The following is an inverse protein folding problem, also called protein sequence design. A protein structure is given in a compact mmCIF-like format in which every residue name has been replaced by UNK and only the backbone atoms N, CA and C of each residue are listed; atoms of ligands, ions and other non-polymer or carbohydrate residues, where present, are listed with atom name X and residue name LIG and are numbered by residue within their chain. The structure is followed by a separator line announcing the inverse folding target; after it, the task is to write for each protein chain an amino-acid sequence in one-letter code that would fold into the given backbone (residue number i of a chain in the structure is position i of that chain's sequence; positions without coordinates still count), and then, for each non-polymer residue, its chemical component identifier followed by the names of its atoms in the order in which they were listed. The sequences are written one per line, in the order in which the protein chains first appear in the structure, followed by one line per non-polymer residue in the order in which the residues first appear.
data_IF_955147859742
#
_entry.id   IF_955147859742
#
_cell.length_a   1.000
_cell.length_b   1.000
_cell.length_c   1.000
_cell.angle_alpha   90.00
_cell.angle_beta   90.00
_cell.angle_gamma   90.00
#
_symmetry.space_group_name_H-M   'P 1'
#
loop_
_entity.id
_entity.type
_entity.pdbx_description
1 polymer ?
#
# COMPACT_ATOMS: atom_id res chain seq x y z
N UNK A 1 -25.40 -12.36 -73.54
CA UNK A 1 -24.33 -12.19 -73.37
C UNK A 1 -23.22 -11.38 -72.47
N UNK A 2 -22.74 -11.31 -71.30
CA UNK A 2 -22.67 -10.57 -70.31
C UNK A 2 -21.62 -11.12 -69.45
N UNK A 3 -20.26 -10.12 -69.52
CA UNK A 3 -19.46 -11.04 -68.73
C UNK A 3 -19.47 -10.81 -67.02
N UNK A 4 -19.23 -11.97 -65.98
CA UNK A 4 -19.02 -11.81 -64.87
C UNK A 4 -17.57 -11.42 -64.80
N UNK A 5 -17.75 -10.25 -63.24
CA UNK A 5 -16.24 -9.95 -62.78
C UNK A 5 -16.40 -10.60 -61.84
N UNK A 6 -15.17 -11.24 -62.16
CA UNK A 6 -14.68 -11.91 -60.55
C UNK A 6 -13.66 -11.01 -60.04
N UNK A 7 -13.71 -10.24 -59.20
CA UNK A 7 -12.49 -9.57 -58.09
C UNK A 7 -12.11 -10.40 -57.45
N UNK A 8 -10.88 -11.49 -57.98
CA UNK A 8 -10.10 -11.74 -56.78
C UNK A 8 -9.27 -10.53 -56.38
N UNK A 9 -9.70 -10.64 -54.93
CA UNK A 9 -9.06 -9.96 -53.60
C UNK A 9 -7.66 -10.44 -53.24
N UNK A 10 -6.61 -10.25 -54.00
CA UNK A 10 -5.28 -10.57 -53.47
C UNK A 10 -5.32 -9.70 -52.11
N UNK A 11 -5.42 -10.42 -50.73
CA UNK A 11 -4.33 -10.66 -49.52
C UNK A 11 -3.37 -10.94 -49.51
N UNK A 12 -2.12 -9.74 -49.61
CA UNK A 12 -0.71 -10.21 -49.92
C UNK A 12 -0.53 -10.33 -47.99
N UNK A 13 -1.18 -11.24 -47.19
CA UNK A 13 -0.61 -10.89 -45.72
C UNK A 13 0.95 -11.11 -45.94
N UNK A 14 1.36 -9.94 -45.35
CA UNK A 14 2.95 -9.60 -45.40
C UNK A 14 2.90 -10.45 -43.98
N UNK A 15 3.26 -11.40 -43.69
CA UNK A 15 3.70 -12.44 -42.71
C UNK A 15 5.29 -12.36 -42.96
N UNK A 16 6.25 -11.57 -42.20
CA UNK A 16 7.70 -11.47 -42.13
C UNK A 16 7.98 -12.89 -41.75
N UNK A 17 8.77 -13.45 -42.96
CA UNK A 17 9.79 -14.59 -43.28
C UNK A 17 11.15 -14.04 -43.03
N UNK A 18 11.82 -13.79 -41.81
CA UNK A 18 13.29 -13.26 -42.44
C UNK A 18 13.86 -14.40 -41.04
N UNK A 19 13.91 -15.77 -42.21
CA UNK A 19 14.96 -16.36 -41.80
C UNK A 19 16.21 -15.48 -42.10
N UNK A 20 16.98 -15.56 -41.28
CA UNK A 20 18.20 -15.23 -40.96
C UNK A 20 19.20 -15.69 -40.47
N UNK A 21 18.98 -17.19 -40.91
CA UNK A 21 20.04 -18.21 -40.21
C UNK A 21 21.45 -17.84 -39.85
N UNK A 22 22.01 -16.99 -40.29
CA UNK A 22 23.61 -16.67 -40.27
C UNK A 22 23.37 -15.64 -39.60
N UNK A 23 23.05 -15.62 -38.52
CA UNK A 23 23.17 -14.46 -37.31
C UNK A 23 24.04 -15.38 -36.23
N UNK A 24 24.64 -14.23 -35.80
CA UNK A 24 25.52 -14.64 -34.42
C UNK A 24 25.04 -15.47 -33.53
N UNK A 25 23.52 -15.37 -33.18
CA UNK A 25 22.77 -15.86 -32.44
C UNK A 25 21.96 -16.72 -32.55
N UNK A 26 22.03 -17.37 -34.21
CA UNK A 26 20.92 -18.30 -34.43
C UNK A 26 20.60 -19.26 -33.78
N UNK A 27 21.45 -20.30 -33.25
CA UNK A 27 21.62 -21.25 -32.52
C UNK A 27 20.90 -21.41 -30.89
N UNK A 28 20.55 -20.13 -30.41
CA UNK A 28 20.07 -19.61 -29.55
C UNK A 28 18.71 -19.38 -29.58
N UNK A 29 18.43 -19.13 -30.96
CA UNK A 29 17.02 -18.22 -31.01
C UNK A 29 16.16 -18.96 -30.95
N UNK A 30 15.75 -20.60 -31.11
CA UNK A 30 14.87 -21.11 -31.07
C UNK A 30 13.91 -21.22 -29.42
N UNK A 31 15.41 -21.02 -28.27
CA UNK A 31 14.94 -21.36 -26.86
C UNK A 31 14.29 -19.42 -26.73
N UNK A 32 14.98 -18.49 -27.30
CA UNK A 32 14.34 -17.26 -27.16
C UNK A 32 13.06 -17.19 -27.36
N UNK A 33 12.34 -18.04 -28.92
CA UNK A 33 11.07 -17.90 -28.73
C UNK A 33 10.09 -18.84 -28.23
N UNK A 34 10.68 -19.56 -27.81
CA UNK A 34 10.02 -20.46 -26.79
C UNK A 34 9.73 -19.58 -25.11
N UNK A 35 10.88 -19.19 -25.18
CA UNK A 35 10.81 -18.35 -23.70
C UNK A 35 9.67 -17.01 -23.96
N UNK A 36 9.62 -16.58 -25.22
CA UNK A 36 9.00 -15.29 -25.26
C UNK A 36 7.33 -15.99 -25.45
N UNK A 37 7.06 -16.91 -25.95
CA UNK A 37 5.85 -17.78 -25.94
C UNK A 37 5.15 -17.84 -24.73
N UNK A 38 6.37 -18.55 -23.79
CA UNK A 38 6.11 -18.73 -22.42
C UNK A 38 5.46 -17.61 -21.51
N UNK A 39 6.80 -16.49 -21.85
CA UNK A 39 6.32 -15.50 -20.98
C UNK A 39 4.67 -14.48 -21.69
N UNK A 40 4.39 -14.44 -22.80
CA UNK A 40 3.42 -13.97 -23.64
C UNK A 40 1.46 -14.89 -23.27
N UNK A 41 2.26 -16.52 -23.02
CA UNK A 41 0.91 -16.81 -22.23
C UNK A 41 0.16 -16.59 -20.91
N UNK A 42 1.32 -16.71 -20.61
CA UNK A 42 1.30 -16.26 -18.68
C UNK A 42 0.93 -14.44 -18.30
N UNK A 43 1.10 -13.47 -19.29
CA UNK A 43 0.58 -12.42 -19.62
C UNK A 43 -0.74 -12.19 -20.07
N UNK A 44 -0.89 -12.67 -21.15
CA UNK A 44 -2.13 -12.90 -21.65
C UNK A 44 -2.97 -13.86 -20.35
N UNK A 45 -2.97 -14.95 -19.71
CA UNK A 45 -3.93 -15.02 -18.52
C UNK A 45 -3.79 -14.56 -17.47
N UNK A 46 -2.56 -13.71 -17.19
CA UNK A 46 -2.80 -12.66 -16.61
C UNK A 46 -3.45 -10.89 -16.69
N UNK A 47 -3.82 -10.65 -17.89
CA UNK A 47 -4.28 -10.06 -17.87
C UNK A 47 -5.79 -10.01 -18.30
N UNK A 48 -6.34 -11.41 -19.04
CA UNK A 48 -7.64 -11.96 -19.10
C UNK A 48 -8.49 -11.92 -17.11
N UNK A 49 -7.35 -12.52 -16.42
CA UNK A 49 -7.88 -12.57 -15.04
C UNK A 49 -7.78 -11.63 -14.24
N UNK A 50 -7.83 -10.24 -14.74
CA UNK A 50 -7.56 -8.88 -14.02
C UNK A 50 -8.74 -8.30 -13.38
N UNK A 51 -9.78 -8.95 -13.91
CA UNK A 51 -11.33 -8.59 -13.35
C UNK A 51 -12.20 -9.22 -13.06
N UNK A 52 -12.49 -9.62 -11.60
CA UNK A 52 -11.18 -9.45 -10.57
C UNK A 52 -10.28 -10.38 -11.06
N UNK A 53 -9.27 -9.75 -10.17
CA UNK A 53 -7.79 -10.18 -10.31
C UNK A 53 -8.01 -11.76 -9.82
N UNK A 54 -7.75 -12.65 -10.81
CA UNK A 54 -7.86 -14.14 -10.17
C UNK A 54 -6.54 -14.76 -10.62
N UNK A 55 -4.97 -13.91 -10.81
CA UNK A 55 -3.71 -14.55 -11.25
C UNK A 55 -3.46 -16.00 -10.89
N UNK A 56 -3.68 -15.64 -9.19
CA UNK A 56 -3.00 -17.44 -8.68
C UNK A 56 -3.45 -17.90 -8.85
N UNK A 57 -4.81 -18.30 -9.05
CA UNK A 57 -5.89 -19.30 -9.20
C UNK A 57 -6.18 -20.00 -10.00
N UNK A 58 -5.95 -19.02 -11.80
CA UNK A 58 -6.36 -19.11 -12.87
C UNK A 58 -5.42 -19.23 -13.45
N UNK A 59 -4.37 -18.25 -13.26
CA UNK A 59 -2.86 -18.68 -13.77
C UNK A 59 -1.74 -19.37 -13.60
N UNK A 60 -1.81 -20.37 -12.15
CA UNK A 60 -0.96 -21.24 -11.78
C UNK A 60 0.04 -21.97 -12.85
N UNK A 61 -0.96 -22.46 -14.10
CA UNK A 61 -0.19 -23.33 -15.27
C UNK A 61 0.26 -22.96 -15.96
N UNK A 62 0.06 -21.51 -16.38
CA UNK A 62 0.79 -20.56 -17.29
C UNK A 62 2.04 -20.32 -16.50
N UNK A 63 1.77 -19.78 -15.49
CA UNK A 63 2.88 -19.69 -14.51
C UNK A 63 4.02 -20.66 -14.48
N UNK A 64 4.12 -21.73 -13.70
CA UNK A 64 4.70 -22.91 -13.65
C UNK A 64 5.48 -23.09 -14.84
N UNK A 65 5.05 -23.32 -15.95
CA UNK A 65 5.23 -23.73 -17.56
C UNK A 65 6.23 -22.65 -17.90
N UNK A 66 6.28 -21.48 -17.47
CA UNK A 66 6.56 -20.34 -17.64
C UNK A 66 7.98 -19.79 -16.84
N UNK A 67 8.13 -20.59 -15.45
CA UNK A 67 9.50 -20.41 -14.83
C UNK A 67 10.39 -22.07 -15.23
N UNK A 68 8.96 -23.21 -15.28
CA UNK A 68 10.00 -24.38 -16.30
C UNK A 68 11.18 -24.07 -17.51
N UNK A 69 10.66 -22.99 -18.50
CA UNK A 69 10.82 -22.61 -19.74
C UNK A 69 12.15 -21.46 -19.24
N UNK A 70 11.60 -20.83 -18.07
CA UNK A 70 13.31 -19.88 -17.93
C UNK A 70 14.41 -20.94 -17.20
N UNK A 71 14.10 -21.59 -16.41
CA UNK A 71 14.98 -22.12 -15.88
C UNK A 71 15.51 -23.34 -17.35
N UNK A 72 15.49 -24.11 -17.67
CA UNK A 72 15.74 -24.93 -19.28
C UNK A 72 16.56 -24.13 -19.74
N UNK A 73 15.99 -22.79 -20.60
CA UNK A 73 16.76 -21.66 -21.03
C UNK A 73 17.98 -21.41 -20.34
N UNK A 74 18.12 -20.82 -18.87
CA UNK A 74 19.26 -20.83 -18.15
C UNK A 74 19.83 -21.90 -17.84
N UNK A 75 19.54 -23.41 -18.01
CA UNK A 75 20.51 -24.45 -18.33
C UNK A 75 20.77 -24.87 -19.22
N UNK A 76 20.50 -24.77 -20.72
CA UNK A 76 20.99 -25.08 -21.80
C UNK A 76 22.78 -24.94 -21.77
N UNK A 77 22.82 -26.15 -22.47
CA UNK A 77 24.63 -26.34 -23.12
C UNK A 77 25.00 -26.47 -24.46
N UNK A 78 24.15 -25.04 -24.85
CA UNK A 78 24.01 -24.70 -26.71
C UNK A 78 25.19 -23.45 -26.52
N UNK A 79 26.04 -23.37 -27.47
CA UNK A 79 27.08 -22.02 -27.54
C UNK A 79 26.29 -21.43 -28.27
N UNK A 80 26.54 -19.82 -29.54
CA UNK A 80 26.86 -19.30 -30.16
C UNK A 80 28.05 -19.63 -31.30
N UNK A 81 27.98 -19.52 -32.46
CA UNK A 81 28.75 -18.95 -33.32
C UNK A 81 30.54 -18.45 -32.84
N UNK A 82 30.52 -17.57 -31.58
CA UNK A 82 31.74 -17.06 -30.67
C UNK A 82 32.06 -17.68 -29.77
N UNK A 83 31.44 -18.84 -29.71
CA UNK A 83 30.97 -19.60 -28.80
C UNK A 83 30.86 -18.94 -27.05
N UNK A 84 30.03 -18.17 -27.02
CA UNK A 84 29.38 -17.65 -26.02
C UNK A 84 28.34 -18.63 -25.96
N UNK A 85 28.04 -18.43 -24.22
CA UNK A 85 26.66 -19.46 -23.88
C UNK A 85 25.62 -18.80 -24.08
N UNK A 86 24.56 -19.58 -24.41
CA UNK A 86 22.96 -19.08 -25.18
C UNK A 86 22.29 -18.64 -23.89
N UNK A 87 22.73 -18.91 -22.48
CA UNK A 87 22.34 -18.25 -21.28
C UNK A 87 22.69 -17.11 -20.82
N UNK A 88 24.40 -17.11 -20.89
CA UNK A 88 24.51 -16.04 -20.85
C UNK A 88 24.21 -14.60 -22.28
N UNK A 89 24.29 -14.81 -23.29
CA UNK A 89 24.16 -14.29 -24.85
C UNK A 89 22.42 -13.82 -24.28
N UNK A 90 21.55 -14.61 -23.72
CA UNK A 90 20.26 -13.99 -23.34
C UNK A 90 19.83 -13.15 -22.31
N UNK A 91 20.84 -13.85 -21.32
CA UNK A 91 20.24 -12.94 -19.84
C UNK A 91 21.42 -11.67 -19.51
N UNK A 92 22.44 -11.69 -20.16
CA UNK A 92 23.51 -11.35 -19.35
C UNK A 92 24.40 -10.53 -20.19
N UNK A 93 24.36 -10.62 -21.77
CA UNK A 93 25.27 -10.00 -22.62
C UNK A 93 25.14 -8.50 -23.01
N UNK A 94 23.69 -8.03 -22.90
CA UNK A 94 23.34 -6.55 -23.51
C UNK A 94 22.60 -5.85 -22.03
N UNK A 95 23.00 -4.66 -22.69
CA UNK A 95 22.87 -3.17 -21.28
C UNK A 95 21.24 -3.38 -21.06
N UNK A 96 21.15 -4.00 -21.84
CA UNK A 96 19.08 -4.61 -21.28
C UNK A 96 19.02 -5.84 -21.68
N UNK A 97 18.98 -6.86 -21.01
CA UNK A 97 18.60 -7.95 -21.44
C UNK A 97 16.81 -8.16 -21.33
N UNK A 98 16.55 -7.83 -22.11
CA UNK A 98 14.94 -7.79 -21.95
C UNK A 98 14.12 -9.56 -21.81
N UNK A 99 14.55 -10.38 -21.96
CA UNK A 99 14.67 -12.08 -21.56
C UNK A 99 14.93 -11.59 -20.11
N UNK A 100 15.63 -11.40 -19.16
CA UNK A 100 15.89 -11.01 -17.72
C UNK A 100 14.85 -9.88 -17.51
N UNK A 101 14.75 -9.19 -17.84
CA UNK A 101 14.49 -7.63 -17.40
C UNK A 101 12.46 -8.21 -17.28
N UNK A 102 12.24 -8.94 -18.70
CA UNK A 102 10.63 -9.43 -18.73
C UNK A 102 10.57 -10.56 -17.47
N UNK A 103 11.31 -11.59 -17.29
CA UNK A 103 11.07 -12.99 -16.40
C UNK A 103 11.25 -12.45 -15.07
N UNK A 104 11.78 -11.66 -14.59
CA UNK A 104 11.69 -10.75 -13.19
C UNK A 104 10.96 -10.27 -13.08
N UNK A 105 10.03 -9.05 -13.80
CA UNK A 105 9.00 -8.31 -13.76
C UNK A 105 7.36 -9.44 -13.89
N UNK A 106 7.63 -10.07 -14.19
CA UNK A 106 6.40 -11.47 -14.46
C UNK A 106 6.53 -12.29 -13.13
N UNK A 107 7.73 -12.78 -12.73
CA UNK A 107 7.98 -13.03 -11.59
C UNK A 107 7.45 -12.46 -9.89
N UNK A 108 8.28 -11.09 -10.34
CA UNK A 108 8.17 -9.79 -8.59
C UNK A 108 6.82 -9.27 -8.75
N UNK A 109 6.57 -8.66 -9.79
CA UNK A 109 5.50 -7.55 -9.98
C UNK A 109 4.04 -8.32 -10.36
N UNK A 110 4.01 -8.97 -11.02
CA UNK A 110 2.91 -10.18 -10.95
C UNK A 110 2.53 -10.80 -10.05
N UNK A 111 3.41 -12.39 -9.85
CA UNK A 111 3.34 -13.18 -8.75
C UNK A 111 3.56 -12.91 -7.89
N UNK A 112 4.48 -12.71 -7.19
CA UNK A 112 4.98 -12.52 -5.78
C UNK A 112 4.27 -11.16 -5.30
N UNK A 113 4.63 -9.95 -5.60
CA UNK A 113 3.41 -8.86 -5.13
C UNK A 113 1.74 -9.62 -5.38
N UNK A 114 1.31 -10.05 -5.95
CA UNK A 114 0.09 -10.80 -5.82
C UNK A 114 -0.15 -11.79 -4.39
N UNK A 115 1.16 -12.36 -4.06
CA UNK A 115 1.07 -12.93 -2.55
C UNK A 115 0.77 -14.21 -3.33
N UNK A 116 0.98 -14.96 -3.82
CA UNK A 116 0.35 -16.62 -4.42
C UNK A 116 0.79 -17.31 -3.49
N UNK A 117 1.71 -17.17 -2.83
CA UNK A 117 2.39 -18.11 -1.73
C UNK A 117 1.39 -18.23 -0.64
N UNK A 118 0.64 -17.56 -0.13
CA UNK A 118 -0.51 -17.21 0.71
C UNK A 118 -1.60 -18.38 0.35
N UNK A 119 -1.80 -18.09 -0.78
CA UNK A 119 -2.65 -19.61 -1.35
C UNK A 119 -2.54 -20.80 -1.61
N UNK A 120 -1.14 -21.49 -2.47
CA UNK A 120 -0.20 -22.08 -3.37
C UNK A 120 0.52 -22.11 -2.33
N UNK A 121 1.06 -23.51 -2.55
CA UNK A 121 2.40 -23.86 -2.84
C UNK A 121 2.92 -24.87 -3.82
N UNK A 122 3.86 -24.36 -4.52
CA UNK A 122 4.77 -24.83 -5.66
C UNK A 122 6.35 -25.68 -5.17
N UNK A 123 5.96 -26.97 -5.30
CA UNK A 123 6.86 -27.78 -5.24
C UNK A 123 7.74 -27.98 -6.32
N UNK A 124 9.01 -27.01 -6.94
CA UNK A 124 9.62 -27.06 -7.98
C UNK A 124 10.42 -28.37 -7.75
N UNK A 125 10.20 -29.35 -8.95
CA UNK A 125 11.31 -29.77 -9.65
C UNK A 125 11.49 -29.66 -11.15
N UNK A 126 12.70 -29.09 -11.14
CA UNK A 126 12.84 -28.29 -12.79
C UNK A 126 13.31 -29.72 -13.50
N UNK A 127 14.42 -30.47 -12.75
CA UNK A 127 15.28 -31.26 -13.28
C UNK A 127 14.49 -32.55 -14.30
N UNK A 128 13.75 -32.86 -13.16
CA UNK A 128 12.53 -34.13 -13.73
C UNK A 128 11.34 -33.38 -14.22
N UNK A 129 11.29 -32.16 -14.40
CA UNK A 129 10.11 -31.65 -15.43
C UNK A 129 8.57 -32.36 -14.45
N UNK A 130 8.55 -32.24 -12.88
CA UNK A 130 7.68 -32.94 -12.32
C UNK A 130 7.36 -32.17 -10.94
N UNK A 131 7.55 -30.80 -10.87
CA UNK A 131 7.00 -29.45 -10.76
C UNK A 131 5.05 -29.88 -10.16
N UNK A 132 4.83 -29.36 -8.72
CA UNK A 132 3.27 -29.67 -8.61
C UNK A 132 3.39 -28.60 -7.78
N UNK A 133 1.29 -28.18 -7.34
CA UNK A 133 1.17 -27.07 -7.21
C UNK A 133 -0.01 -28.06 -5.70
N UNK A 134 0.07 -27.37 -4.51
CA UNK A 134 -1.29 -27.61 -3.84
C UNK A 134 -1.67 -26.53 -3.30
N UNK A 135 -3.01 -26.25 -3.13
CA UNK A 135 -3.79 -25.29 -2.55
C UNK A 135 -3.86 -25.05 -1.01
N UNK A 136 -3.40 -24.27 -0.53
CA UNK A 136 -3.73 -24.02 0.95
C UNK A 136 -5.01 -24.49 1.82
N UNK A 137 -5.23 -25.24 2.88
CA UNK A 137 -6.50 -25.90 3.30
C UNK A 137 -7.06 -24.61 3.29
N UNK A 138 -6.64 -23.31 3.60
CA UNK A 138 -7.84 -22.16 3.66
C UNK A 138 -8.48 -21.80 2.65
N UNK A 139 -7.33 -21.49 1.47
CA UNK A 139 -8.00 -21.37 0.34
C UNK A 139 -8.53 -22.44 -0.41
N UNK A 140 -8.76 -23.66 -0.19
CA UNK A 140 -9.44 -24.61 -1.00
C UNK A 140 -11.03 -24.74 0.17
N UNK A 141 -11.30 -24.19 1.01
CA UNK A 141 -12.42 -23.90 2.16
C UNK A 141 -13.00 -22.52 1.74
N UNK A 142 -12.28 -21.29 1.64
CA UNK A 142 -12.87 -20.67 1.05
C UNK A 142 -13.77 -20.56 -0.12
N UNK A 143 -13.08 -21.04 -1.21
CA UNK A 143 -13.06 -21.29 -2.62
C UNK A 143 -14.20 -21.92 -2.76
N UNK A 144 -13.39 -23.34 -2.64
CA UNK A 144 -14.75 -24.49 -2.87
C UNK A 144 -15.70 -24.89 -2.66
N UNK A 145 -15.76 -24.45 -1.27
CA UNK A 145 -17.07 -24.96 -0.01
C UNK A 145 -17.60 -23.41 0.51
N UNK A 146 -17.60 -22.45 0.53
CA UNK A 146 -18.06 -21.34 1.09
C UNK A 146 -18.42 -20.26 -0.02
N UNK A 147 -17.65 -20.22 -0.75
CA UNK A 147 -17.53 -19.03 -2.04
C UNK A 147 -18.93 -19.74 -2.91
N UNK A 148 -18.67 -20.94 -3.42
CA UNK A 148 -19.46 -22.00 -4.53
C UNK A 148 -20.79 -21.81 -4.09
N UNK A 149 -20.96 -22.00 -2.06
CA UNK A 149 -22.20 -22.65 -1.69
C UNK A 149 -23.16 -20.95 -1.73
N UNK A 150 -22.84 -20.05 -1.69
CA UNK A 150 -22.82 -18.53 -1.59
C UNK A 150 -23.29 -18.37 -3.15
N UNK A 151 -22.41 -18.46 -3.97
CA UNK A 151 -22.88 -17.96 -5.31
C UNK A 151 -23.91 -19.07 -6.37
N UNK A 152 -23.44 -20.29 -6.09
CA UNK A 152 -24.60 -21.19 -6.48
C UNK A 152 -26.26 -20.69 -5.72
N UNK A 153 -26.30 -20.34 -4.03
CA UNK A 153 -27.25 -19.69 -4.02
C UNK A 153 -27.73 -18.33 -4.63
N UNK A 154 -27.01 -17.36 -4.86
CA UNK A 154 -27.51 -16.28 -5.49
C UNK A 154 -27.92 -17.08 -6.80
N UNK A 155 -27.28 -17.69 -7.77
CA UNK A 155 -27.39 -17.86 -9.11
C UNK A 155 -29.12 -19.18 -9.16
N UNK A 156 -29.05 -19.73 -8.08
CA UNK A 156 -30.48 -20.44 -8.10
C UNK A 156 -31.60 -19.54 -8.05
N UNK A 157 -31.24 -18.65 -7.47
CA UNK A 157 -32.23 -17.21 -7.06
C UNK A 157 -32.90 -16.54 -7.91
N UNK A 158 -31.87 -15.84 -9.17
CA UNK A 158 -31.73 -15.10 -9.76
C UNK A 158 -32.33 -15.89 -11.40
N UNK A 159 -32.27 -17.46 -11.57
CA UNK A 159 -32.94 -17.87 -12.52
C UNK A 159 -34.27 -18.06 -12.29
N UNK A 160 -34.95 -17.71 -11.42
CA UNK A 160 -36.05 -17.95 -10.95
C UNK A 160 -37.30 -17.04 -11.83
N UNK A 161 -37.73 -17.32 -13.10
CA UNK A 161 -38.34 -16.72 -13.85
C UNK A 161 -39.55 -16.05 -12.63
N UNK A 162 -39.95 -16.04 -11.55
CA UNK A 162 -40.47 -15.00 -10.88
C UNK A 162 -39.99 -13.71 -10.38
N UNK A 163 -38.65 -13.56 -10.73
CA UNK A 163 -37.94 -13.01 -10.22
C UNK A 163 -37.81 -11.06 -10.62
N UNK A 164 -38.84 -11.32 -12.21
CA UNK A 164 -39.50 -10.07 -12.46
C UNK A 164 -40.35 -8.69 -12.07
N UNK A 165 -41.37 -9.89 -10.82
CA UNK A 165 -42.40 -9.42 -10.61
C UNK A 165 -42.35 -8.76 -9.30
N UNK A 166 -41.08 -9.13 -8.20
CA UNK A 166 -41.36 -8.19 -6.90
C UNK A 166 -39.49 -8.06 -6.62
N UNK A 167 -39.01 -7.46 -5.49
CA UNK A 167 -38.30 -7.02 -5.19
C UNK A 167 -36.63 -7.41 -5.41
N UNK A 168 -36.61 -8.31 -6.42
CA UNK A 168 -35.55 -9.11 -6.51
C UNK A 168 -34.34 -9.22 -5.48
N UNK A 169 -33.76 -8.32 -5.08
CA UNK A 169 -33.06 -7.58 -4.60
C UNK A 169 -33.56 -8.47 -2.83
N UNK A 170 -34.53 -8.14 -2.25
CA UNK A 170 -35.03 -8.30 -1.18
C UNK A 170 -34.99 -9.85 -1.14
N UNK A 171 -35.46 -10.47 -1.81
CA UNK A 171 -35.43 -11.76 -1.97
C UNK A 171 -33.77 -12.72 -1.91
N UNK A 172 -33.46 -12.42 -2.89
CA UNK A 172 -31.65 -12.89 -2.25
C UNK A 172 -31.31 -12.97 -1.23
N UNK A 173 -31.18 -11.23 -0.96
CA UNK A 173 -30.80 -10.89 0.95
C UNK A 173 -31.31 -11.70 2.08
N UNK A 174 -32.91 -12.63 1.91
CA UNK A 174 -32.99 -13.37 3.06
C UNK A 174 -32.93 -14.92 2.51
N UNK A 175 -32.95 -15.56 1.11
CA UNK A 175 -32.61 -16.45 0.71
C UNK A 175 -30.72 -16.55 1.18
N UNK A 176 -30.03 -16.08 0.69
CA UNK A 176 -28.51 -16.15 0.71
C UNK A 176 -28.09 -15.62 1.71
N UNK A 177 -28.44 -15.27 2.84
CA UNK A 177 -28.01 -14.29 3.86
C UNK A 177 -27.28 -15.41 4.99
N UNK A 178 -27.71 -16.69 5.13
CA UNK A 178 -27.06 -17.52 5.71
C UNK A 178 -24.97 -17.73 4.90
N UNK A 179 -25.68 -18.19 4.11
CA UNK A 179 -24.69 -18.87 3.23
C UNK A 179 -23.17 -17.39 3.10
N UNK A 180 -23.60 -16.20 2.99
CA UNK A 180 -23.42 -15.03 2.91
C UNK A 180 -22.39 -14.62 4.16
N UNK A 181 -23.07 -14.91 5.40
CA UNK A 181 -22.63 -14.47 6.43
C UNK A 181 -21.56 -15.79 7.14
N UNK A 182 -21.81 -16.92 6.66
CA UNK A 182 -20.61 -18.11 7.00
C UNK A 182 -19.44 -17.99 6.17
N UNK A 183 -19.20 -17.81 4.70
CA UNK A 183 -18.82 -16.63 3.73
C UNK A 183 -17.92 -15.78 4.65
N UNK A 184 -18.82 -14.62 5.17
CA UNK A 184 -17.42 -13.25 5.68
C UNK A 184 -17.36 -13.38 7.20
N UNK A 185 -17.78 -14.40 7.50
CA UNK A 185 -17.22 -14.85 9.28
C UNK A 185 -16.18 -15.65 8.98
N UNK A 186 -16.30 -16.73 7.77
CA UNK A 186 -14.72 -17.39 7.61
C UNK A 186 -14.00 -16.46 7.10
N UNK A 187 -14.09 -15.66 6.15
CA UNK A 187 -12.79 -14.62 5.67
C UNK A 187 -12.16 -13.63 7.00
N UNK A 188 -13.29 -13.14 7.66
CA UNK A 188 -13.06 -12.33 8.58
C UNK A 188 -12.28 -12.68 9.85
N UNK A 189 -12.32 -14.17 9.99
CA UNK A 189 -11.36 -14.83 11.00
C UNK A 189 -10.03 -14.70 10.70
N UNK A 190 -10.17 -14.68 9.15
CA UNK A 190 -8.79 -15.19 8.93
C UNK A 190 -7.76 -13.16 8.81
N UNK A 191 -8.96 -12.83 8.56
CA UNK A 191 -7.89 -11.42 7.95
C UNK A 191 -7.65 -10.42 9.12
N UNK A 192 -8.71 -10.46 10.42
CA UNK A 192 -7.99 -10.07 11.41
C UNK A 192 -7.46 -10.78 12.49
N UNK A 193 -6.24 -12.18 11.91
CA UNK A 193 -5.21 -12.94 12.48
C UNK A 193 -3.60 -12.08 12.03
N UNK A 194 -3.20 -11.85 13.11
CA UNK A 194 -1.48 -11.33 12.66
C UNK A 194 -1.16 -12.55 12.08
N UNK A 195 0.11 -11.99 10.92
CA UNK A 195 0.68 -12.58 10.32
C UNK A 195 0.13 -14.03 9.01
N UNK A 196 -1.12 -13.95 9.43
CA UNK A 196 -2.31 -14.61 8.31
C UNK A 196 -2.60 -13.47 6.83
N UNK A 197 -1.84 -13.60 5.82
CA UNK A 197 -2.83 -12.56 4.36
C UNK A 197 -3.10 -13.73 3.90
N UNK A 198 -4.22 -13.23 2.84
CA UNK A 198 -4.91 -14.31 2.35
C UNK A 198 -3.74 -13.49 0.92
N UNK A 199 -3.98 -13.99 -0.31
CA UNK A 199 -3.64 -13.96 -1.62
C UNK A 199 -4.59 -12.61 -2.40
N UNK A 200 -3.96 -11.68 -3.21
CA UNK A 200 -4.08 -10.87 -3.72
C UNK A 200 -5.83 -11.61 -4.38
N UNK A 201 -5.96 -12.12 -4.92
CA UNK A 201 -7.35 -12.70 -5.54
C UNK A 201 -8.41 -13.04 -4.37
N UNK A 202 -7.86 -14.02 -3.12
CA UNK A 202 -9.01 -13.83 -2.69
C UNK A 202 -9.78 -12.75 -1.85
N UNK A 203 -8.65 -11.54 -1.80
CA UNK A 203 -8.79 -10.44 -1.26
C UNK A 203 -9.94 -9.66 -2.26
N UNK A 204 -9.56 -9.60 -3.13
CA UNK A 204 -10.60 -8.97 -4.23
C UNK A 204 -12.23 -9.71 -4.72
N UNK A 205 -11.51 -10.82 -4.84
CA UNK A 205 -13.04 -11.54 -4.70
C UNK A 205 -14.31 -11.26 -3.79
N UNK A 206 -13.37 -11.75 -2.61
CA UNK A 206 -14.29 -11.21 -1.11
C UNK A 206 -14.81 -9.69 -1.67
N UNK A 207 -13.88 -8.84 -1.92
CA UNK A 207 -14.03 -7.16 -2.24
C UNK A 207 -15.14 -7.24 -2.96
N UNK A 208 -15.38 -7.59 -3.76
CA UNK A 208 -16.21 -7.44 -5.24
C UNK A 208 -17.73 -8.31 -4.48
N UNK A 209 -17.53 -9.34 -3.85
CA UNK A 209 -18.67 -10.06 -3.47
C UNK A 209 -19.25 -9.49 -2.05
N UNK A 210 -18.71 -8.58 -1.22
CA UNK A 210 -18.96 -7.95 -0.61
C UNK A 210 -19.95 -6.45 -0.71
N UNK A 211 -18.87 -5.79 -2.05
CA UNK A 211 -19.87 -5.05 -3.08
C UNK A 211 -21.00 -5.12 -4.05
N UNK A 212 -21.16 -6.11 -4.30
CA UNK A 212 -22.46 -6.91 -4.75
C UNK A 212 -23.18 -6.91 -3.72
N UNK A 213 -22.80 -7.75 -2.74
CA UNK A 213 -23.92 -8.04 -1.15
C UNK A 213 -24.65 -6.60 -0.88
N UNK A 214 -23.76 -5.61 -0.55
CA UNK A 214 -23.74 -4.56 -0.45
C UNK A 214 -24.76 -3.03 -0.49
N UNK A 215 -24.10 -2.80 -1.95
CA UNK A 215 -24.45 -1.63 -2.67
C UNK A 215 -25.32 -2.12 -4.09
N UNK A 216 -24.93 -3.19 -4.69
CA UNK A 216 -25.84 -3.79 -5.69
C UNK A 216 -27.00 -4.72 -5.50
N UNK A 217 -27.24 -5.42 -4.53
CA UNK A 217 -28.34 -6.07 -4.03
C UNK A 217 -28.99 -4.99 -2.89
N UNK A 218 -28.49 -4.24 -2.65
CA UNK A 218 -28.93 -3.01 -0.86
C UNK A 218 -29.33 -3.77 -0.05
N UNK A 219 -28.06 -4.79 0.37
CA UNK A 219 -28.54 -6.32 1.65
C UNK A 219 -28.00 -5.42 2.95
N UNK A 220 -27.40 -4.75 2.80
CA UNK A 220 -26.84 -3.71 3.99
C UNK A 220 -28.40 -3.32 4.70
N UNK A 221 -28.52 -3.50 6.12
CA UNK A 221 -29.05 -3.66 7.10
C UNK A 221 -29.10 -1.49 7.60
N UNK A 222 -29.76 -0.75 6.72
CA UNK A 222 -29.63 0.90 6.63
C UNK A 222 -30.44 1.14 8.19
N UNK A 223 -31.57 0.32 8.39
CA UNK A 223 -32.48 0.43 9.17
C UNK A 223 -31.95 0.52 10.69
N UNK A 224 -30.73 0.18 11.22
CA UNK A 224 -30.20 0.53 12.42
C UNK A 224 -29.70 1.24 12.63
N UNK A 225 -28.30 1.72 11.79
CA UNK A 225 -27.37 2.59 10.88
C UNK A 225 -28.21 3.65 11.86
N UNK A 226 -29.38 3.95 11.51
CA UNK A 226 -30.16 5.94 12.07
C UNK A 226 -30.48 5.46 13.16
N UNK A 227 -30.75 4.83 14.25
CA UNK A 227 -31.05 4.98 15.03
C UNK A 227 -30.32 5.23 16.01
N UNK A 228 -28.80 4.28 15.44
CA UNK A 228 -27.75 4.36 16.31
C UNK A 228 -26.95 5.64 15.99
N UNK A 229 -27.29 6.48 14.93
CA UNK A 229 -26.59 7.60 14.63
C UNK A 229 -27.14 8.68 15.78
N UNK A 230 -29.05 9.01 15.50
CA UNK A 230 -29.77 9.17 16.55
C UNK A 230 -29.30 9.38 17.77
N UNK A 231 -29.08 8.17 18.43
CA UNK A 231 -28.57 7.87 20.03
C UNK A 231 -27.09 8.86 19.87
N UNK A 232 -26.15 9.05 19.11
CA UNK A 232 -24.85 9.59 19.35
C UNK A 232 -25.36 10.92 18.97
N UNK A 233 -25.66 11.27 18.50
CA UNK A 233 -26.28 12.61 18.26
C UNK A 233 -26.71 13.35 19.65
N UNK A 234 -27.42 12.64 19.85
CA UNK A 234 -28.55 13.22 21.25
C UNK A 234 -27.34 13.21 22.14
N UNK A 235 -26.92 11.81 22.29
CA UNK A 235 -25.35 11.46 23.43
C UNK A 235 -24.50 13.30 23.43
N UNK A 236 -24.15 13.11 22.43
CA UNK A 236 -23.18 14.26 22.13
C UNK A 236 -23.86 15.60 22.48
N UNK A 237 -25.34 15.99 21.79
CA UNK A 237 -25.66 17.48 22.28
C UNK A 237 -25.85 17.53 23.53
N UNK A 238 -25.99 16.04 24.47
CA UNK A 238 -26.25 16.26 26.08
C UNK A 238 -25.16 16.47 26.68
N UNK A 239 -23.94 16.06 26.32
CA UNK A 239 -22.79 16.10 26.90
C UNK A 239 -21.86 17.66 26.57
N UNK A 240 -22.63 18.12 25.05
CA UNK A 240 -21.99 19.29 24.87
C UNK A 240 -22.86 20.73 25.71
N UNK A 241 -24.21 20.32 25.77
CA UNK A 241 -25.07 21.43 26.62
C UNK A 241 -24.50 21.15 28.49
N UNK A 242 -24.50 19.83 28.76
CA UNK A 242 -23.92 20.01 30.32
C UNK A 242 -22.56 20.74 30.92
N UNK A 243 -21.38 20.36 29.37
CA UNK A 243 -20.25 21.03 29.43
C UNK A 243 -20.37 22.71 29.78
N UNK A 244 -21.26 22.91 28.60
CA UNK A 244 -21.62 24.55 28.51
C UNK A 244 -22.26 24.96 29.83
N UNK A 245 -23.12 24.42 30.51
CA UNK A 245 -23.85 24.67 31.70
C UNK A 245 -22.89 24.52 32.72
N UNK A 246 -21.73 23.85 32.48
CA UNK A 246 -20.51 23.61 33.80
C UNK A 246 -20.07 24.78 33.81
N UNK A 247 -19.28 25.27 32.67
CA UNK A 247 -18.67 26.47 32.19
C UNK A 247 -19.32 27.39 32.84
N UNK A 248 -20.58 27.86 32.22
CA UNK A 248 -21.40 29.04 32.74
C UNK A 248 -21.58 29.09 33.97
N UNK A 249 -21.67 28.21 34.82
CA UNK A 249 -22.05 28.48 36.09
C UNK A 249 -20.52 28.70 36.59
N UNK A 250 -19.56 27.83 36.38
CA UNK A 250 -18.24 28.76 37.47
C UNK A 250 -18.16 29.41 36.59
N UNK A 251 -18.21 30.21 35.84
CA UNK A 251 -17.88 31.42 35.78
C UNK A 251 -19.06 32.60 36.58
N UNK A 252 -19.86 32.17 36.80
CA UNK A 252 -20.93 32.75 37.58
C UNK A 252 -20.53 33.66 38.94
N UNK A 253 -20.46 31.61 39.28
CA UNK A 253 -19.24 31.84 40.81
C UNK A 253 -18.58 32.21 40.95
N UNK A 254 -17.41 31.95 39.71
CA UNK A 254 -16.23 32.88 40.17
C UNK A 254 -16.35 34.41 40.57
N UNK A 255 -17.08 35.00 39.60
CA UNK A 255 -17.43 36.78 40.14
C UNK A 255 -18.03 36.73 41.64
N UNK A 256 -18.47 36.18 42.24
CA UNK A 256 -18.42 36.59 43.99
C UNK A 256 -17.40 36.27 44.83
N UNK A 257 -16.27 35.41 44.46
CA UNK A 257 -15.05 35.43 44.97
C UNK A 257 -14.38 36.38 44.75
N UNK A 258 -14.40 37.79 45.55
CA UNK A 258 -13.63 38.92 45.50
C UNK A 258 -12.39 38.19 46.51
N UNK A 259 -11.43 37.68 45.48
CA UNK A 259 -10.12 36.82 46.51
C UNK A 259 -9.35 38.31 46.86
N UNK A 260 -9.26 38.66 48.46
CA UNK A 260 -8.96 39.95 48.84
C UNK A 260 -6.93 39.21 48.72
N UNK A 261 -6.47 40.08 47.93
CA UNK A 261 -5.01 39.46 47.78
C UNK A 261 -4.33 40.33 48.74
N UNK A 262 -3.76 39.26 49.50
CA UNK A 262 -3.04 39.55 50.70
C UNK A 262 -1.55 40.04 50.06
N UNK A 263 -1.25 41.21 49.72
CA UNK A 263 0.16 41.79 49.62
C UNK A 263 1.32 41.56 50.06
N UNK A 264 1.64 40.34 49.94
CA UNK A 264 2.63 40.12 50.41
C UNK A 264 4.29 40.46 50.12
N UNK A 265 4.56 42.00 50.25
CA UNK A 265 5.12 43.29 50.37
C UNK A 265 6.03 43.47 51.65
N UNK A 266 6.86 42.65 52.02
CA UNK A 266 7.90 42.43 52.87
C UNK A 266 8.30 40.83 53.26
N UNK A 267 8.60 39.90 52.58
CA UNK A 267 9.60 39.46 52.97
C UNK A 267 10.94 39.48 52.13
N UNK A 268 12.00 39.71 52.68
CA UNK A 268 13.38 39.62 51.82
C UNK A 268 13.48 38.04 51.56
N UNK A 269 14.40 38.90 50.06
CA UNK A 269 14.37 37.41 49.56
C UNK A 269 15.74 36.22 50.04
N UNK A 270 15.24 35.26 50.59
CA UNK A 270 16.62 34.38 51.10
C UNK A 270 17.37 34.24 50.17
N UNK A 271 18.39 34.84 50.33
CA UNK A 271 19.99 34.26 49.53
C UNK A 271 20.04 32.77 50.31
N UNK A 272 19.98 32.45 49.45
CA UNK A 272 21.11 30.79 48.81
C UNK A 272 20.64 30.12 48.06
N UNK A 273 21.54 29.45 47.36
CA UNK A 273 21.38 28.46 46.41
C UNK A 273 20.42 27.90 45.78
N UNK A 274 21.17 28.42 44.07
CA UNK A 274 20.40 28.14 43.29
C UNK A 274 20.60 26.58 42.55
N UNK A 275 19.90 25.93 43.12
CA UNK A 275 20.23 24.45 42.45
C UNK A 275 19.88 24.51 41.25
N UNK A 276 20.39 24.28 40.23
CA UNK A 276 20.28 24.08 38.85
C UNK A 276 19.54 22.88 38.64
N UNK A 277 17.83 23.31 38.13
CA UNK A 277 16.91 22.72 37.49
C UNK A 277 17.26 22.79 36.32
N UNK A 278 17.94 22.48 35.28
CA UNK A 278 17.73 22.29 34.30
C UNK A 278 16.93 21.08 34.12
N UNK A 279 15.76 22.02 33.13
CA UNK A 279 14.54 21.53 31.93
C UNK A 279 14.60 20.22 31.77
N UNK A 280 14.01 19.43 32.48
CA UNK A 280 13.46 18.06 31.69
C UNK A 280 11.71 18.53 31.80
N UNK A 281 11.10 17.95 31.04
CA UNK A 281 9.80 17.87 30.33
C UNK A 281 9.04 18.64 30.61
N UNK A 282 8.92 19.48 29.15
CA UNK A 282 7.76 20.12 28.71
C UNK A 282 7.02 19.02 28.73
N UNK A 283 5.76 18.71 29.62
CA UNK A 283 4.13 18.29 29.41
C UNK A 283 3.10 19.09 30.01
N UNK A 284 2.61 20.18 29.27
CA UNK A 284 1.22 20.66 29.69
C UNK A 284 1.02 21.48 28.02
N UNK A 285 -0.36 20.78 27.76
CA UNK A 285 -1.19 21.87 26.69
C UNK A 285 -1.42 23.14 27.04
N UNK A 286 -1.15 24.10 26.03
CA UNK A 286 -1.39 25.31 25.66
C UNK A 286 -2.73 25.31 24.76
N UNK A 287 -3.50 25.56 25.04
CA UNK A 287 -4.92 26.06 23.44
C UNK A 287 -5.44 27.09 23.57
N UNK A 288 -5.19 28.00 22.94
CA UNK A 288 -5.67 29.64 22.73
C UNK A 288 -6.16 28.97 21.75
N UNK A 289 -7.35 28.74 21.76
CA UNK A 289 -8.38 29.25 19.96
C UNK A 289 -7.82 30.12 19.10
N UNK A 290 -8.74 29.44 17.94
CA UNK A 290 -9.53 30.55 17.22
C UNK A 290 -10.36 29.88 16.17
N UNK A 291 -11.73 30.30 16.48
CA UNK A 291 -12.91 30.14 15.23
C UNK A 291 -12.23 31.36 14.10
N UNK A 292 -12.21 30.99 13.05
CA UNK A 292 -12.58 32.16 11.79
C UNK A 292 -12.49 31.74 10.42
N UNK A 293 -13.94 31.25 9.62
CA UNK A 293 -13.82 31.06 8.68
C UNK A 293 -13.30 32.08 7.73
N UNK A 294 -12.33 31.59 6.05
CA UNK A 294 -12.99 32.54 4.92
C UNK A 294 -11.80 32.45 3.89
N UNK A 295 -12.30 31.89 2.38
CA UNK A 295 -12.07 32.23 1.51
C UNK A 295 -10.73 32.02 0.66
N UNK A 296 -10.43 31.12 -0.36
CA UNK A 296 -10.02 31.25 -1.59
C UNK A 296 -9.36 32.62 -1.70
N UNK A 297 -7.94 32.50 -2.03
CA UNK A 297 -7.12 33.73 -2.27
C UNK A 297 -6.49 32.96 -3.34
N UNK A 298 -6.04 32.76 -4.49
CA UNK A 298 -5.06 32.30 -5.60
C UNK A 298 -4.29 33.83 -5.64
N UNK A 299 -2.49 33.50 -5.41
CA UNK A 299 -1.77 34.25 -6.77
C UNK A 299 -0.66 34.15 -5.67
N UNK A 300 0.92 33.73 -6.88
CA UNK A 300 2.03 34.04 -6.46
C UNK A 300 3.08 32.72 -6.40
N UNK A 301 3.14 32.32 -7.67
CA UNK A 301 4.59 31.75 -7.57
C UNK A 301 5.93 32.33 -7.52
N UNK A 302 6.61 32.04 -6.44
CA UNK A 302 8.01 31.78 -6.75
C UNK A 302 8.59 30.35 -6.42
N UNK A 303 9.08 29.36 -7.74
CA UNK A 303 9.84 28.58 -7.24
C UNK A 303 10.36 27.72 -5.92
N UNK A 304 9.36 26.85 -5.78
CA UNK A 304 10.12 25.65 -4.43
C UNK A 304 9.93 24.29 -5.23
N UNK A 305 10.67 24.36 -6.99
CA UNK A 305 10.78 23.04 -7.39
C UNK A 305 11.74 22.78 -7.40
N UNK A 306 13.35 22.87 -6.94
CA UNK A 306 14.36 22.52 -7.28
C UNK A 306 15.42 21.37 -6.27
N UNK A 307 14.55 21.53 -4.81
CA UNK A 307 15.36 20.77 -3.73
C UNK A 307 14.29 19.43 -4.02
N UNK A 308 13.85 19.28 -4.49
CA UNK A 308 12.69 17.99 -4.22
C UNK A 308 12.71 16.64 -5.01
N UNK A 309 13.58 16.72 -5.75
CA UNK A 309 13.93 15.77 -7.12
C UNK A 309 15.11 14.83 -6.69
N UNK A 310 16.49 15.04 -5.82
CA UNK A 310 17.51 14.74 -5.70
C UNK A 310 17.35 13.53 -4.70
N UNK A 311 16.57 13.69 -3.74
CA UNK A 311 16.56 12.33 -2.23
C UNK A 311 16.25 10.86 -2.48
N UNK A 312 15.87 10.87 -3.41
CA UNK A 312 15.94 9.00 -4.07
C UNK A 312 16.99 8.54 -4.23
N UNK A 313 17.11 7.47 -3.60
CA UNK A 313 18.29 6.56 -3.84
C UNK A 313 19.98 6.47 -3.66
N UNK A 314 20.28 7.07 -3.16
CA UNK A 314 21.85 6.62 -2.38
C UNK A 314 22.17 6.57 -1.21
N UNK A 315 22.99 5.90 -0.17
CA UNK A 315 23.47 6.30 0.64
C UNK A 315 22.83 6.79 2.11
N UNK A 316 21.48 5.88 2.53
CA UNK A 316 21.15 6.08 4.04
C UNK A 316 21.61 4.39 4.87
N UNK A 317 22.69 3.83 4.15
CA UNK A 317 22.95 2.29 4.23
C UNK A 317 24.37 2.33 5.91
N UNK A 318 24.49 2.32 6.97
CA UNK A 318 25.36 2.35 7.64
C UNK A 318 25.45 3.43 8.54
N UNK A 319 23.97 3.93 9.42
CA UNK A 319 24.66 4.13 10.82
C UNK A 319 25.07 3.67 11.80
N UNK A 320 26.59 3.72 12.52
CA UNK A 320 27.10 2.58 13.18
C UNK A 320 26.82 2.48 14.46
N UNK A 321 26.14 1.16 15.34
CA UNK A 321 25.82 1.33 16.45
C UNK A 321 26.64 0.85 17.55
N UNK A 322 28.01 1.46 17.60
CA UNK A 322 29.11 1.09 18.40
C UNK A 322 28.67 2.26 19.47
N UNK A 323 28.47 2.23 20.74
CA UNK A 323 28.70 3.24 21.40
C UNK A 323 27.25 3.62 22.29
N UNK A 324 26.39 2.88 21.86
CA UNK A 324 25.03 3.53 22.01
C UNK A 324 24.96 2.67 23.36
N UNK A 325 24.25 4.23 24.65
CA UNK A 325 24.17 3.72 25.73
C UNK A 325 22.43 3.35 25.97
N UNK A 326 22.51 1.99 26.28
CA UNK A 326 21.31 1.31 27.13
C UNK A 326 20.50 2.14 28.01
N UNK A 327 20.42 3.19 28.91
CA UNK A 327 20.10 4.04 29.90
C UNK A 327 19.37 5.46 29.49
N UNK A 328 20.18 5.47 28.47
CA UNK A 328 19.72 6.83 27.86
C UNK A 328 18.87 6.86 26.65
N UNK A 329 18.31 7.95 26.39
CA UNK A 329 17.76 8.30 24.95
C UNK A 329 18.46 7.61 23.64
N UNK A 330 18.02 6.50 23.49
CA UNK A 330 18.26 5.74 22.20
C UNK A 330 18.35 6.25 21.02
N UNK A 331 16.42 6.84 20.58
CA UNK A 331 16.18 7.68 19.62
C UNK A 331 16.99 9.04 19.56
N UNK A 332 17.55 9.55 20.98
CA UNK A 332 18.20 10.88 20.65
C UNK A 332 19.47 10.88 19.84
N UNK A 333 20.49 9.54 21.06
CA UNK A 333 21.83 9.20 19.91
C UNK A 333 21.82 8.91 18.73
N UNK A 334 20.52 7.87 18.10
CA UNK A 334 20.69 7.77 16.56
C UNK A 334 19.84 9.59 15.70
N UNK A 335 19.36 10.54 16.48
CA UNK A 335 19.47 11.86 15.83
C UNK A 335 20.47 12.35 15.47
N UNK A 336 21.12 12.20 16.57
CA UNK A 336 22.55 13.21 16.33
C UNK A 336 23.28 12.56 15.31
N UNK A 337 23.70 10.92 15.32
CA UNK A 337 24.47 10.72 14.45
C UNK A 337 23.93 10.80 12.77
N UNK A 338 22.62 11.52 12.78
CA UNK A 338 22.17 11.70 11.67
C UNK A 338 22.12 13.33 11.18
N UNK A 339 22.25 14.10 12.06
CA UNK A 339 22.23 15.37 11.91
C UNK A 339 23.17 16.13 10.79
N UNK A 340 24.58 15.25 10.80
CA UNK A 340 25.39 15.73 9.57
C UNK A 340 24.97 15.29 8.31
N UNK A 341 23.79 14.35 8.04
CA UNK A 341 23.06 14.03 6.74
C UNK A 341 22.25 15.02 6.48
N UNK A 342 21.57 15.56 6.98
CA UNK A 342 20.45 16.74 7.21
C UNK A 342 20.87 18.16 7.29
N UNK A 343 22.21 18.54 7.12
CA UNK A 343 22.77 19.65 7.65
C UNK A 343 21.90 20.86 6.26
N UNK A 344 22.22 20.90 5.75
CA UNK A 344 21.14 21.37 4.39
C UNK A 344 19.88 21.89 4.85
N UNK A 345 18.71 21.10 5.27
CA UNK A 345 17.84 21.21 5.79
C UNK A 345 17.69 21.90 7.12
N UNK A 346 18.53 21.97 8.30
CA UNK A 346 18.95 22.37 9.09
C UNK A 346 19.54 24.06 8.59
N UNK A 347 20.29 24.54 8.21
CA UNK A 347 20.54 25.77 7.65
C UNK A 347 19.56 26.20 6.97
N UNK A 348 18.65 25.77 6.22
CA UNK A 348 17.14 26.27 6.13
C UNK A 348 16.15 26.44 6.64
N UNK A 349 16.00 25.85 8.10
CA UNK A 349 15.51 26.14 9.16
C UNK A 349 15.94 27.17 10.23
N UNK A 350 17.46 27.38 10.03
CA UNK A 350 17.76 28.18 11.06
C UNK A 350 17.76 29.66 9.91
N UNK A 351 17.72 29.66 8.84
CA UNK A 351 17.34 30.62 7.84
C UNK A 351 16.26 31.24 8.33
N UNK A 352 15.28 30.37 8.62
CA UNK A 352 13.93 30.82 8.81
C UNK A 352 14.03 31.38 9.83
N UNK A 353 14.21 31.17 10.79
CA UNK A 353 14.11 31.25 12.64
C UNK A 353 14.91 32.41 12.67
N UNK A 354 15.91 32.63 12.29
CA UNK A 354 16.86 34.27 12.25
C UNK A 354 15.49 35.47 11.65
N UNK A 355 15.18 34.73 10.71
CA UNK A 355 14.08 36.04 9.89
C UNK A 355 12.52 36.04 10.78
N UNK A 356 12.49 34.98 11.16
CA UNK A 356 11.33 35.46 11.89
C UNK A 356 11.50 36.03 13.64
N UNK A 357 12.53 35.77 13.76
CA UNK A 357 12.96 36.60 15.25
C UNK A 357 13.45 37.68 14.92
N UNK A 358 13.69 38.00 13.40
CA UNK A 358 14.54 39.84 13.08
C UNK A 358 13.47 40.58 12.73
N UNK A 359 11.86 39.76 13.13
CA UNK A 359 10.93 40.92 12.64
C UNK A 359 9.79 40.69 13.80
N UNK A 360 9.95 42.15 14.33
CA UNK A 360 8.87 42.41 15.76
C UNK A 360 7.27 41.99 15.42
N UNK A 361 6.68 42.01 14.39
CA UNK A 361 5.14 41.81 13.72
C UNK A 361 5.47 40.81 12.69
N UNK A 362 5.84 39.53 12.47
CA UNK A 362 5.57 38.78 11.20
C UNK A 362 4.57 37.90 11.63
N UNK A 363 3.81 37.46 10.42
CA UNK A 363 2.62 36.26 10.08
C UNK A 363 3.51 34.83 9.76
N UNK A 364 4.80 35.06 9.31
CA UNK A 364 5.74 33.53 8.58
C UNK A 364 5.99 32.81 9.95
N UNK A 365 5.84 31.64 9.79
CA UNK A 365 6.28 30.58 10.20
C UNK A 365 7.10 29.70 10.07
N UNK A 366 8.30 28.89 10.62
CA UNK A 366 9.40 27.85 10.57
C UNK A 366 8.37 26.42 10.51
N UNK A 367 7.41 26.26 10.20
CA UNK A 367 6.40 24.99 10.19
C UNK A 367 7.12 24.56 9.22
N UNK A 368 7.04 24.76 8.20
CA UNK A 368 7.25 23.95 6.70
C UNK A 368 8.88 23.33 7.05
N UNK A 369 9.62 24.13 7.39
CA UNK A 369 11.07 24.23 7.19
C UNK A 369 11.79 23.28 8.25
N UNK A 370 10.56 23.45 9.60
CA UNK A 370 10.65 22.70 10.66
C UNK A 370 10.18 20.81 10.56
N UNK A 371 9.38 20.18 9.94
CA UNK A 371 9.04 19.46 9.09
C UNK A 371 9.51 18.38 8.39
N UNK A 372 10.08 19.51 7.41
CA UNK A 372 10.91 19.06 5.98
C UNK A 372 12.27 18.49 6.97
N UNK A 373 12.97 19.17 8.03
CA UNK A 373 14.12 18.61 8.57
C UNK A 373 13.98 17.52 9.47
N UNK A 374 12.55 17.66 10.03
CA UNK A 374 12.42 16.37 10.85
C UNK A 374 12.28 15.18 10.02
N UNK A 375 11.38 15.03 8.57
CA UNK A 375 10.84 14.13 8.18
C UNK A 375 12.15 13.43 7.69
N UNK A 376 13.48 13.99 7.09
CA UNK A 376 14.94 13.47 6.58
C UNK A 376 15.66 13.04 7.64
N UNK A 377 15.98 13.66 9.08
CA UNK A 377 15.80 13.14 10.37
C UNK A 377 15.82 11.93 10.82
N UNK A 378 14.36 11.36 10.98
CA UNK A 378 13.78 10.33 11.15
C UNK A 378 13.65 9.64 9.73
N UNK A 379 14.16 9.82 8.69
CA UNK A 379 14.29 8.76 7.46
C UNK A 379 15.37 8.02 7.70
N UNK A 380 16.19 8.49 8.67
CA UNK A 380 17.65 8.63 8.95
C UNK A 380 18.17 7.64 9.87
N UNK A 381 17.20 8.32 11.23
CA UNK A 381 17.60 7.58 12.15
C UNK A 381 16.33 6.25 12.88
N UNK A 382 15.08 6.54 12.56
CA UNK A 382 14.08 5.41 12.60
C UNK A 382 14.61 3.92 12.38
N UNK A 383 14.85 3.56 11.12
CA UNK A 383 15.33 2.55 10.42
C UNK A 383 17.00 1.80 11.35
N UNK A 384 17.11 2.97 11.66
CA UNK A 384 18.69 2.33 12.36
C UNK A 384 18.37 2.12 14.11
N UNK A 385 17.42 3.12 14.49
CA UNK A 385 16.67 2.81 16.23
C UNK A 385 16.10 1.34 16.13
N UNK A 386 14.89 1.24 15.22
CA UNK A 386 14.10 0.25 15.47
C UNK A 386 14.79 -1.30 15.26
N UNK A 387 16.03 -1.50 14.36
CA UNK A 387 17.38 -2.54 14.57
C UNK A 387 18.17 -2.37 15.79
N UNK A 388 17.78 -1.39 16.56
CA UNK A 388 18.80 -1.68 18.20
C UNK A 388 18.02 -1.88 19.07
N UNK A 389 16.29 -1.64 19.04
CA UNK A 389 15.48 -1.98 19.98
C UNK A 389 15.38 -3.59 20.50
N UNK A 390 15.58 -3.82 21.02
CA UNK A 390 15.07 -5.49 21.46
C UNK A 390 14.10 -5.70 22.41
#
# INVERSE_FOLDING_TARGET
MGPLFLIVAYLSLSGAEVDLPWTLAGPCEPFVQELAKAQSRFVECATNNSIPPSVCLDCIGDYMNFRQIEYDTRHINVTTFDGQTCSDLIFNNYVVSYGAEITQALNDKIWEQSRCSSCLWIDWKFETRESRYTFNNQTKRFYNVLYSSWRDCVENVTQSDDAQLMDSNSTVCTACKAQFNELFAYYWKIYIEPDTQFCVDIEALMNDTMHLWNDVQGCSERKDRQKETNLVVYTSIALFVLTFLFYMGSYAQGERVSRRLVQYSRLDPPETNRSRLLSSASSANFQVTNNASVSMGASGSKDYSHIHHSLHRKEYNQVSHDGIDANADQIGQFRERCEEKVADLKAVLDECTNRVQSRPNTEETCHQEMCDYIQALDHCALPAAWKHLK
#
